data_IF_482251723377
#
_entry.id   IF_482251723377
#
_cell.length_a   1.000
_cell.length_b   1.000
_cell.length_c   1.000
_cell.angle_alpha   90.00
_cell.angle_beta   90.00
_cell.angle_gamma   90.00
#
_symmetry.space_group_name_H-M   'P 1'
#
loop_
_entity.id
_entity.type
_entity.pdbx_description
1 polymer ?
#
# COMPACT_ATOMS: atom_id res chain seq x y z
N UNK A 1 -11.15 -31.73 17.73
CA UNK A 1 -10.94 -32.28 16.23
C UNK A 1 -11.93 -30.86 15.62
N UNK A 2 -10.64 -30.07 15.88
CA UNK A 2 -10.96 -28.88 14.82
C UNK A 2 -9.85 -27.97 15.04
N UNK A 3 -9.39 -28.17 14.02
CA UNK A 3 -8.13 -27.47 14.18
C UNK A 3 -7.27 -27.52 12.62
N UNK A 4 -8.13 -27.53 11.27
CA UNK A 4 -7.65 -27.70 10.13
C UNK A 4 -7.64 -26.92 9.19
N UNK A 5 -8.83 -26.10 9.23
CA UNK A 5 -9.91 -24.84 8.10
C UNK A 5 -8.68 -23.72 8.09
N UNK A 6 -8.27 -22.98 8.90
CA UNK A 6 -7.57 -21.66 8.99
C UNK A 6 -6.39 -21.65 8.10
N UNK A 7 -5.34 -22.68 7.89
CA UNK A 7 -4.20 -22.73 7.30
C UNK A 7 -4.46 -22.59 5.64
N UNK A 8 -5.97 -23.09 5.49
CA UNK A 8 -6.29 -23.04 3.73
C UNK A 8 -6.02 -21.44 3.20
N UNK A 9 -6.93 -20.72 3.94
CA UNK A 9 -7.15 -19.15 3.58
C UNK A 9 -6.04 -18.40 2.99
N UNK A 10 -5.04 -18.11 3.67
CA UNK A 10 -4.34 -17.38 3.87
C UNK A 10 -3.16 -18.01 2.40
N UNK A 11 -2.98 -18.82 2.49
CA UNK A 11 -2.14 -19.15 1.25
C UNK A 11 -2.89 -19.24 -0.14
N UNK A 12 -4.08 -19.14 0.04
CA UNK A 12 -5.06 -18.89 -1.48
C UNK A 12 -4.92 -17.43 -2.15
N UNK A 13 -5.15 -16.41 -1.29
CA UNK A 13 -5.07 -14.79 -1.38
C UNK A 13 -3.75 -14.88 -2.19
N UNK A 14 -2.18 -15.37 -1.33
CA UNK A 14 -1.22 -14.82 -2.16
C UNK A 14 -1.00 -15.62 -4.01
N UNK A 15 -1.44 -16.49 -3.84
CA UNK A 15 -1.33 -17.31 -4.85
C UNK A 15 -2.23 -17.15 -5.97
N UNK A 16 -3.54 -15.88 -5.55
CA UNK A 16 -4.08 -15.32 -6.67
C UNK A 16 -3.09 -14.00 -7.79
N UNK A 17 -3.07 -13.45 -6.58
CA UNK A 17 -2.03 -12.02 -7.27
C UNK A 17 -1.07 -12.67 -8.79
N UNK A 18 0.08 -13.85 -7.90
CA UNK A 18 0.94 -14.27 -8.48
C UNK A 18 0.36 -14.91 -9.95
N UNK A 19 -1.18 -15.48 -9.79
CA UNK A 19 -1.95 -16.06 -10.98
C UNK A 19 -2.23 -15.27 -12.17
N UNK A 20 -2.96 -13.80 -12.00
CA UNK A 20 -3.18 -12.85 -12.68
C UNK A 20 -2.10 -12.11 -13.01
N UNK A 21 -1.22 -12.36 -12.82
CA UNK A 21 -0.06 -11.25 -13.60
C UNK A 21 0.86 -12.51 -14.60
N UNK A 22 1.09 -13.97 -14.20
CA UNK A 22 1.18 -14.78 -14.69
C UNK A 22 0.34 -15.29 -16.49
N UNK A 23 -0.82 -14.78 -17.00
CA UNK A 23 -1.89 -14.91 -17.49
C UNK A 23 -1.90 -14.24 -18.88
N UNK A 24 -1.02 -13.44 -18.98
CA UNK A 24 -1.47 -12.15 -20.09
C UNK A 24 -0.82 -12.55 -21.22
N UNK A 25 0.68 -13.60 -21.07
CA UNK A 25 1.38 -13.31 -22.23
C UNK A 25 1.11 -14.61 -23.34
N UNK A 26 0.07 -15.62 -22.83
CA UNK A 26 0.07 -16.95 -23.80
C UNK A 26 -0.75 -16.91 -24.34
N UNK A 27 -1.25 -16.03 -25.56
CA UNK A 27 -2.16 -16.22 -27.06
C UNK A 27 -0.57 -15.59 -27.87
N UNK A 28 -0.42 -16.22 -29.37
CA UNK A 28 -0.25 -16.11 -30.15
C UNK A 28 0.21 -17.62 -31.03
N UNK A 29 -0.88 -17.93 -31.66
CA UNK A 29 -0.40 -19.02 -32.73
C UNK A 29 0.46 -18.91 -33.35
N UNK A 30 1.23 -19.56 -33.89
CA UNK A 30 1.44 -20.82 -35.12
C UNK A 30 1.57 -19.59 -36.75
N UNK A 31 2.74 -19.36 -37.37
CA UNK A 31 3.02 -20.54 -38.81
C UNK A 31 4.28 -19.82 -38.75
N UNK A 32 5.56 -20.51 -39.10
CA UNK A 32 6.17 -21.19 -40.88
C UNK A 32 7.66 -20.20 -40.47
N UNK A 33 8.40 -21.07 -40.67
CA UNK A 33 9.77 -21.31 -40.83
C UNK A 33 10.28 -20.58 -41.90
N UNK A 34 11.51 -19.55 -41.78
CA UNK A 34 12.31 -19.62 -42.65
C UNK A 34 13.80 -19.58 -42.14
N UNK A 35 14.88 -19.85 -42.28
CA UNK A 35 16.45 -19.59 -41.86
C UNK A 35 16.90 -18.86 -42.13
N UNK A 36 18.09 -18.00 -41.36
CA UNK A 36 19.31 -18.13 -41.30
C UNK A 36 19.46 -17.06 -39.87
N UNK A 37 20.93 -17.65 -39.62
CA UNK A 37 21.39 -16.64 -38.35
C UNK A 37 22.24 -15.53 -39.05
N UNK A 38 22.19 -14.47 -37.80
CA UNK A 38 23.22 -13.15 -37.96
C UNK A 38 22.88 -12.58 -37.06
N UNK A 39 24.25 -13.15 -36.12
CA UNK A 39 24.86 -11.62 -35.31
C UNK A 39 23.98 -10.93 -33.57
N UNK A 40 24.67 -11.11 -32.77
CA UNK A 40 24.39 -10.56 -31.40
C UNK A 40 24.83 -9.43 -31.44
N UNK A 41 23.55 -8.77 -30.77
CA UNK A 41 23.68 -7.68 -30.43
C UNK A 41 22.83 -7.54 -29.00
N UNK A 42 23.55 -6.76 -27.94
CA UNK A 42 23.53 -6.64 -26.47
C UNK A 42 22.10 -6.28 -26.62
N UNK A 43 21.27 -6.55 -25.39
CA UNK A 43 19.89 -5.30 -25.14
C UNK A 43 20.69 -4.89 -24.45
N UNK A 44 20.26 -3.16 -24.45
CA UNK A 44 20.16 -1.94 -23.11
C UNK A 44 19.54 -2.13 -22.56
N UNK A 45 19.87 -2.21 -21.19
CA UNK A 45 18.99 -2.10 -20.22
C UNK A 45 18.33 -0.49 -20.17
N UNK A 46 17.17 -0.63 -20.61
CA UNK A 46 16.28 0.73 -20.26
C UNK A 46 15.05 0.18 -19.66
N UNK A 47 15.02 0.80 -18.57
CA UNK A 47 14.48 1.34 -17.55
C UNK A 47 12.98 0.70 -17.95
N UNK A 48 12.30 -0.21 -16.84
CA UNK A 48 10.15 0.01 -17.05
C UNK A 48 9.97 1.04 -16.58
N UNK A 49 9.83 1.75 -17.17
CA UNK A 49 8.60 2.99 -17.16
C UNK A 49 7.13 2.59 -17.89
N UNK A 50 6.80 1.98 -16.82
CA UNK A 50 5.19 1.50 -17.16
C UNK A 50 4.50 2.84 -16.24
N UNK A 51 4.04 3.61 -17.27
CA UNK A 51 3.02 4.57 -16.92
C UNK A 51 1.07 3.97 -17.10
N UNK A 52 0.55 4.55 -16.63
CA UNK A 52 -0.83 3.93 -16.33
C UNK A 52 -1.24 4.09 -17.88
N UNK A 53 -0.74 4.94 -18.82
CA UNK A 53 -1.07 5.68 -20.12
C UNK A 53 -1.43 4.10 -21.33
N UNK A 54 -0.03 3.16 -21.29
CA UNK A 54 0.24 2.09 -21.86
C UNK A 54 -0.61 0.83 -21.42
N UNK A 55 -1.16 1.22 -20.35
CA UNK A 55 -2.29 0.32 -20.29
C UNK A 55 -3.87 0.51 -21.36
N UNK A 56 -3.81 1.88 -21.23
CA UNK A 56 -5.06 2.27 -22.19
C UNK A 56 -5.00 2.09 -23.94
N UNK A 57 -3.85 1.62 -24.42
CA UNK A 57 -3.97 1.57 -25.92
C UNK A 57 -3.97 2.70 -26.44
N UNK A 58 -3.42 4.27 -26.30
CA UNK A 58 -3.42 5.22 -26.57
C UNK A 58 -2.48 5.03 -28.32
N UNK A 59 -2.52 4.58 -29.17
CA UNK A 59 -1.37 4.51 -30.27
C UNK A 59 -1.25 6.33 -31.14
N UNK A 60 -0.49 6.72 -30.55
CA UNK A 60 0.35 7.62 -31.27
C UNK A 60 0.82 7.29 -32.78
N UNK A 61 -0.33 7.58 -34.05
CA UNK A 61 -0.11 7.37 -35.16
C UNK A 61 0.31 8.34 -35.88
N UNK A 62 1.30 9.18 -35.99
CA UNK A 62 1.82 10.34 -36.76
C UNK A 62 3.27 9.73 -37.54
N UNK A 63 2.39 8.82 -38.93
CA UNK A 63 3.95 8.77 -40.37
C UNK A 63 4.39 9.96 -40.52
N UNK A 64 5.41 10.15 -40.04
CA UNK A 64 6.30 11.46 -40.84
C UNK A 64 6.77 10.77 -42.12
N UNK A 65 5.88 11.09 -43.84
CA UNK A 65 6.56 10.31 -44.87
C UNK A 65 8.50 11.66 -45.11
N UNK A 66 9.42 10.20 -45.41
CA UNK A 66 10.52 10.65 -46.06
C UNK A 66 10.81 11.33 -47.23
N UNK A 67 10.27 11.66 -47.97
CA UNK A 67 10.38 11.75 -49.11
C UNK A 67 10.37 12.61 -49.77
N UNK A 68 10.44 14.23 -49.04
CA UNK A 68 10.40 15.44 -49.64
C UNK A 68 11.26 16.08 -49.84
N UNK A 69 12.35 15.63 -50.67
CA UNK A 69 13.72 16.49 -50.58
C UNK A 69 13.78 16.70 -51.82
N UNK A 70 13.46 18.01 -52.36
CA UNK A 70 14.21 18.66 -53.66
C UNK A 70 14.19 20.23 -53.49
N UNK A 71 15.19 20.77 -53.87
CA UNK A 71 15.81 22.09 -54.38
C UNK A 71 15.36 23.21 -53.94
N UNK A 72 15.94 23.98 -53.07
CA UNK A 72 16.34 25.53 -53.25
C UNK A 72 18.15 25.60 -52.58
N UNK A 73 18.49 26.65 -53.67
CA UNK A 73 19.76 27.19 -53.33
C UNK A 73 20.37 28.19 -52.53
N UNK A 74 21.75 28.24 -52.79
CA UNK A 74 22.11 29.31 -51.17
C UNK A 74 21.63 30.73 -51.04
N UNK A 75 20.79 31.06 -50.05
CA UNK A 75 20.95 32.58 -50.07
C UNK A 75 20.94 32.54 -48.37
N UNK A 76 21.84 33.55 -47.69
CA UNK A 76 22.86 33.87 -46.42
C UNK A 76 21.07 34.41 -45.62
N UNK A 77 21.15 33.35 -44.11
CA UNK A 77 20.00 33.22 -43.91
C UNK A 77 20.22 34.57 -42.46
N UNK A 78 19.35 35.71 -42.10
CA UNK A 78 19.19 36.12 -41.38
C UNK A 78 19.21 34.97 -39.82
N UNK A 79 18.95 34.82 -38.66
CA UNK A 79 18.51 33.84 -37.91
C UNK A 79 17.76 34.46 -37.40
N UNK A 80 16.99 33.54 -38.20
CA UNK A 80 15.51 33.19 -37.35
C UNK A 80 15.30 33.46 -36.51
N UNK A 81 14.40 33.63 -35.57
CA UNK A 81 13.82 33.88 -34.20
C UNK A 81 14.03 32.39 -34.14
N UNK A 82 15.06 32.00 -32.64
CA UNK A 82 14.19 31.01 -32.63
C UNK A 82 13.09 31.00 -32.15
N UNK A 83 12.21 29.76 -32.93
CA UNK A 83 11.07 29.73 -32.29
C UNK A 83 11.58 28.92 -30.73
N UNK A 84 11.06 29.44 -30.03
CA UNK A 84 11.20 28.87 -28.38
C UNK A 84 10.37 27.06 -28.61
N UNK A 85 10.95 26.52 -27.50
CA UNK A 85 10.84 25.03 -28.07
C UNK A 85 9.22 24.66 -28.05
N UNK A 86 8.31 24.74 -29.13
CA UNK A 86 6.89 24.22 -29.21
C UNK A 86 6.60 23.39 -28.49
N UNK A 87 6.87 22.89 -27.17
CA UNK A 87 7.16 21.83 -26.36
C UNK A 87 7.46 22.52 -24.80
N UNK A 88 7.07 24.09 -24.71
CA UNK A 88 6.89 25.04 -23.36
C UNK A 88 5.60 24.48 -23.30
N UNK A 89 5.14 23.20 -22.47
CA UNK A 89 4.13 22.89 -21.71
C UNK A 89 3.25 24.12 -20.85
N UNK A 90 2.47 24.45 -20.89
CA UNK A 90 1.57 25.49 -20.96
C UNK A 90 1.64 25.47 -19.65
N UNK A 91 2.12 25.91 -18.47
CA UNK A 91 2.14 25.87 -17.01
C UNK A 91 0.52 26.44 -16.58
N UNK A 92 -0.40 26.55 -16.72
CA UNK A 92 -1.97 27.29 -16.24
C UNK A 92 -2.70 26.44 -15.58
N UNK A 93 -3.06 26.70 -14.64
CA UNK A 93 -4.00 26.38 -13.68
C UNK A 93 -5.12 26.14 -14.24
N UNK A 94 -5.72 24.97 -14.30
CA UNK A 94 -7.34 24.77 -15.07
C UNK A 94 -8.01 24.36 -13.76
N UNK A 95 -9.10 24.55 -14.27
CA UNK A 95 -10.82 24.01 -13.16
C UNK A 95 -11.37 23.51 -14.31
N UNK A 96 -11.61 22.09 -14.15
CA UNK A 96 -12.29 21.35 -15.48
C UNK A 96 -13.69 20.65 -14.58
N UNK A 97 -14.67 20.47 -14.99
CA UNK A 97 -15.77 19.67 -14.14
C UNK A 97 -16.62 19.25 -15.27
N UNK A 98 -17.29 17.76 -14.65
CA UNK A 98 -17.65 16.87 -15.73
C UNK A 98 -19.29 17.23 -15.07
N UNK A 99 -20.37 15.85 -15.73
CA UNK A 99 -21.53 16.59 -15.89
C UNK A 99 -21.80 15.08 -15.13
N UNK A 100 -22.87 14.39 -15.43
CA UNK A 100 -24.04 13.22 -14.82
C UNK A 100 -23.82 11.83 -15.65
N UNK A 101 -22.29 11.47 -16.17
CA UNK A 101 -21.99 10.45 -16.75
C UNK A 101 -20.67 10.74 -16.81
N UNK A 102 -19.97 9.47 -17.08
CA UNK A 102 -18.58 9.17 -17.35
C UNK A 102 -17.86 10.01 -18.33
N UNK A 103 -17.03 10.68 -17.71
CA UNK A 103 -16.23 11.96 -18.12
C UNK A 103 -14.60 11.60 -18.67
N UNK A 104 -13.89 12.34 -19.26
CA UNK A 104 -12.53 12.32 -19.64
C UNK A 104 -11.95 13.75 -19.30
N UNK A 105 -11.33 13.95 -17.69
CA UNK A 105 -10.86 15.38 -17.79
C UNK A 105 -9.66 15.19 -17.66
N UNK A 106 -8.75 16.03 -17.71
CA UNK A 106 -7.18 16.36 -17.72
C UNK A 106 -6.80 17.60 -17.98
N UNK A 107 -6.10 17.73 -16.61
CA UNK A 107 -5.23 19.18 -16.45
C UNK A 107 -4.51 19.21 -17.78
N UNK A 108 -2.84 19.46 -17.68
CA UNK A 108 -1.36 19.53 -18.28
C UNK A 108 -0.52 19.81 -17.80
N UNK A 109 0.13 20.89 -17.00
CA UNK A 109 0.36 21.67 -15.82
C UNK A 109 0.25 22.60 -15.40
N UNK A 110 0.64 22.73 -14.07
CA UNK A 110 -0.09 24.31 -13.16
C UNK A 110 -0.60 22.86 -12.12
N UNK A 111 -1.14 24.15 -11.05
CA UNK A 111 -1.69 23.67 -10.20
C UNK A 111 -3.57 23.18 -11.09
N UNK A 112 -3.74 22.05 -11.00
CA UNK A 112 -5.47 22.03 -11.47
C UNK A 112 -6.43 21.59 -10.36
N UNK A 113 -7.57 21.67 -10.32
CA UNK A 113 -8.57 21.52 -10.02
C UNK A 113 -9.87 20.35 -10.70
N UNK A 114 -9.91 18.94 -11.12
CA UNK A 114 -10.40 18.62 -11.49
C UNK A 114 -11.96 17.80 -10.86
N UNK A 115 -12.71 18.08 -11.35
CA UNK A 115 -13.75 17.35 -10.35
C UNK A 115 -15.18 16.35 -11.59
N UNK A 116 -15.10 15.24 -11.32
CA UNK A 116 -15.77 14.23 -12.20
C UNK A 116 -17.17 13.92 -12.20
N UNK A 117 -17.64 13.92 -10.81
CA UNK A 117 -19.18 14.29 -10.59
C UNK A 117 -19.95 13.27 -10.95
N UNK A 118 -21.23 12.79 -11.30
CA UNK A 118 -21.68 11.56 -11.32
C UNK A 118 -21.24 10.92 -12.40
N UNK A 119 -20.84 9.46 -12.43
CA UNK A 119 -20.74 8.50 -13.31
C UNK A 119 -19.40 7.82 -13.31
N UNK A 120 -18.87 6.78 -13.65
CA UNK A 120 -17.61 6.40 -13.83
C UNK A 120 -16.45 7.26 -14.64
N UNK A 121 -15.72 8.12 -13.74
CA UNK A 121 -14.95 9.07 -14.28
C UNK A 121 -13.54 8.97 -14.49
N UNK A 122 -13.10 9.68 -15.50
CA UNK A 122 -11.46 9.85 -15.62
C UNK A 122 -10.64 11.27 -15.27
N UNK A 123 -9.54 11.19 -14.37
CA UNK A 123 -9.42 12.42 -13.81
C UNK A 123 -7.49 12.31 -14.11
N UNK A 124 -6.77 12.92 -14.85
CA UNK A 124 -5.64 13.15 -15.20
C UNK A 124 -5.02 14.43 -15.25
N UNK A 125 -4.40 14.85 -14.13
CA UNK A 125 -3.87 16.04 -13.52
C UNK A 125 -2.26 16.18 -14.20
N UNK A 126 -1.34 15.34 -13.98
CA UNK A 126 0.13 14.89 -15.04
C UNK A 126 0.93 16.25 -14.04
N UNK A 127 0.95 17.49 -13.37
CA UNK A 127 2.28 17.90 -13.35
C UNK A 127 1.75 19.24 -12.91
N UNK A 128 2.07 19.46 -11.25
CA UNK A 128 1.68 20.48 -10.96
C UNK A 128 0.84 19.94 -9.29
N UNK A 129 0.77 20.94 -8.61
CA UNK A 129 -0.36 20.60 -6.71
C UNK A 129 -1.39 20.63 -7.58
N UNK A 130 -1.84 19.31 -7.64
CA UNK A 130 -3.36 19.12 -8.10
C UNK A 130 -4.56 18.65 -7.23
N UNK A 131 -5.41 19.56 -7.03
CA UNK A 131 -7.07 18.69 -6.86
C UNK A 131 -7.81 18.12 -7.40
N UNK A 132 -8.27 16.78 -7.49
CA UNK A 132 -8.69 15.75 -8.24
C UNK A 132 -10.19 15.02 -7.48
N UNK A 133 -11.25 15.22 -7.97
CA UNK A 133 -12.41 14.40 -6.95
C UNK A 133 -13.71 13.89 -7.82
N UNK A 134 -13.68 12.37 -7.51
CA UNK A 134 -14.29 11.56 -8.37
C UNK A 134 -16.22 11.86 -8.19
N UNK A 135 -16.23 12.07 -6.94
CA UNK A 135 -17.53 12.01 -6.33
C UNK A 135 -18.90 11.12 -6.45
N UNK A 136 -19.54 10.38 -7.04
CA UNK A 136 -20.43 9.18 -7.06
C UNK A 136 -19.83 8.66 -8.49
N UNK A 137 -19.62 7.31 -8.44
CA UNK A 137 -19.22 6.49 -9.93
C UNK A 137 -17.97 5.58 -9.29
N UNK A 138 -17.53 4.95 -10.53
CA UNK A 138 -16.45 4.03 -9.99
C UNK A 138 -15.50 4.64 -11.15
N UNK A 139 -14.71 5.27 -9.90
CA UNK A 139 -13.64 6.78 -10.91
C UNK A 139 -12.17 5.94 -11.03
N UNK A 140 -11.57 6.85 -11.97
CA UNK A 140 -10.26 6.70 -12.10
C UNK A 140 -9.18 7.91 -12.26
N UNK A 141 -8.24 8.17 -10.61
CA UNK A 141 -7.64 9.60 -10.57
C UNK A 141 -6.16 9.14 -10.80
N UNK A 142 -5.54 9.80 -11.44
CA UNK A 142 -4.17 10.09 -11.31
C UNK A 142 -3.54 11.22 -11.43
N UNK A 143 -2.31 12.05 -10.11
CA UNK A 143 -2.08 12.70 -10.05
C UNK A 143 -1.03 13.01 -10.85
N UNK A 144 -0.16 12.68 -11.18
CA UNK A 144 1.44 12.72 -11.71
C UNK A 144 2.29 12.85 -11.27
N UNK A 145 2.72 14.80 -11.38
CA UNK A 145 4.57 15.20 -10.44
C UNK A 145 3.64 16.60 -9.71
N UNK A 146 3.90 16.56 -8.43
CA UNK A 146 3.60 17.44 -7.47
C UNK A 146 2.68 16.83 -6.51
N UNK A 147 2.45 17.40 -5.82
CA UNK A 147 2.10 17.01 -4.34
C UNK A 147 0.48 17.34 -4.73
N UNK A 148 -0.29 16.15 -4.79
CA UNK A 148 -1.70 16.00 -5.71
C UNK A 148 -2.28 15.72 -3.81
N UNK A 149 -3.62 16.15 -4.62
CA UNK A 149 -5.09 15.86 -3.66
C UNK A 149 -5.98 15.15 -3.92
N UNK A 150 -5.95 13.56 -4.11
CA UNK A 150 -7.19 12.87 -4.75
C UNK A 150 -8.09 12.51 -3.96
N UNK A 151 -9.18 12.39 -4.17
CA UNK A 151 -10.48 12.34 -3.93
C UNK A 151 -11.74 10.80 -4.41
N UNK A 152 -11.50 9.81 -4.24
CA UNK A 152 -12.60 9.04 -5.11
C UNK A 152 -14.11 9.23 -4.86
N UNK A 153 -14.58 9.03 -3.73
CA UNK A 153 -15.62 9.35 -3.27
C UNK A 153 -16.91 8.11 -3.55
N UNK A 154 -17.71 7.86 -3.83
CA UNK A 154 -18.49 6.74 -3.58
C UNK A 154 -18.57 5.93 -4.50
N UNK A 155 -18.23 4.90 -4.51
CA UNK A 155 -18.11 3.68 -5.85
C UNK A 155 -16.72 2.74 -5.31
N UNK A 156 -16.28 1.85 -6.36
CA UNK A 156 -14.81 1.04 -6.22
C UNK A 156 -14.18 1.90 -6.66
N UNK A 157 -13.02 3.00 -6.68
CA UNK A 157 -12.28 3.94 -7.13
C UNK A 157 -10.44 3.69 -7.32
N UNK A 158 -10.58 3.92 -8.14
CA UNK A 158 -9.01 3.90 -8.36
C UNK A 158 -7.96 5.08 -8.15
N UNK A 159 -7.31 5.85 -7.37
CA UNK A 159 -6.33 6.40 -7.22
C UNK A 159 -5.04 6.00 -7.42
N UNK A 160 -4.00 6.78 -7.56
CA UNK A 160 -2.91 7.45 -7.99
C UNK A 160 -1.92 8.54 -8.18
N UNK A 161 -1.32 8.38 -6.77
CA UNK A 161 -0.65 9.91 -6.70
C UNK A 161 0.49 10.06 -8.00
N UNK A 162 1.42 9.19 -7.71
CA UNK A 162 3.05 9.46 -8.80
C UNK A 162 3.66 9.62 -7.94
N UNK A 163 4.52 10.84 -8.79
CA UNK A 163 5.72 11.67 -7.95
C UNK A 163 5.27 12.61 -7.08
N UNK A 164 5.43 12.80 -5.69
CA UNK A 164 5.51 13.43 -4.90
C UNK A 164 4.71 13.27 -3.35
N UNK A 165 5.09 13.95 -2.62
CA UNK A 165 3.83 13.92 -1.33
C UNK A 165 2.35 13.99 -1.79
N UNK A 166 1.75 13.23 -1.72
CA UNK A 166 0.29 12.94 -1.95
C UNK A 166 -0.44 12.38 -0.73
N UNK A 167 -1.94 13.23 -1.15
CA UNK A 167 -3.44 12.79 -0.36
C UNK A 167 -4.01 12.17 -0.88
N UNK A 168 -4.23 10.92 -0.87
CA UNK A 168 -5.42 9.89 -1.68
C UNK A 168 -6.54 9.72 -0.71
N UNK A 169 -7.49 9.76 -0.72
CA UNK A 169 -8.69 9.30 0.02
C UNK A 169 -10.21 8.61 -1.26
N UNK A 170 -9.95 7.18 -0.25
CA UNK A 170 -11.32 6.53 -1.39
C UNK A 170 -12.28 6.72 -0.86
N UNK A 171 -12.53 6.62 -0.03
CA UNK A 171 -14.23 7.13 0.81
C UNK A 171 -14.92 6.48 0.74
N UNK A 172 -16.19 5.21 -0.15
CA UNK A 172 -17.17 4.65 0.19
C UNK A 172 -17.25 3.00 -0.87
N UNK A 173 -16.62 2.41 -0.83
CA UNK A 173 -16.36 0.92 -1.94
C UNK A 173 -15.25 0.46 -1.43
N UNK A 174 -14.83 0.00 -2.63
CA UNK A 174 -13.74 -1.45 -2.47
C UNK A 174 -12.61 -0.42 -3.29
N UNK A 175 -12.35 0.35 -2.72
CA UNK A 175 -11.05 0.90 -3.20
C UNK A 175 -9.56 0.86 -3.16
N UNK A 176 -8.77 1.13 -4.46
CA UNK A 176 -7.24 0.87 -4.76
C UNK A 176 -6.64 2.04 -4.80
N UNK A 177 -5.63 2.54 -3.72
CA UNK A 177 -4.96 3.85 -3.66
C UNK A 177 -3.78 3.33 -3.50
N UNK A 178 -3.10 3.87 -4.66
CA UNK A 178 -1.44 3.59 -4.88
C UNK A 178 -0.83 5.43 -4.82
N UNK A 179 0.16 5.08 -3.75
CA UNK A 179 0.83 6.64 -3.26
C UNK A 179 2.48 6.53 -4.48
N UNK A 180 2.67 5.82 -4.60
CA UNK A 180 3.86 5.53 -5.58
C UNK A 180 5.64 5.92 -4.75
N UNK A 181 5.92 6.99 -5.45
CA UNK A 181 7.04 8.04 -4.96
C UNK A 181 6.93 8.96 -3.88
N UNK A 182 7.12 8.60 -3.21
CA UNK A 182 6.71 10.52 -2.02
C UNK A 182 6.76 9.68 -0.45
N UNK A 183 6.70 10.88 0.34
CA UNK A 183 6.04 10.84 1.67
C UNK A 183 4.29 10.82 1.48
N UNK A 184 4.01 9.65 1.22
CA UNK A 184 1.96 9.53 0.66
C UNK A 184 1.37 9.54 1.98
N UNK A 185 0.28 9.95 2.01
CA UNK A 185 -1.11 9.84 2.99
C UNK A 185 -2.08 9.22 2.56
N UNK A 186 -2.55 8.45 2.66
CA UNK A 186 -3.77 7.28 2.41
C UNK A 186 -4.69 6.73 3.01
N UNK A 187 -5.91 6.63 2.69
CA UNK A 187 -7.21 6.98 4.36
C UNK A 187 -8.02 5.87 2.90
N UNK A 188 -8.15 4.89 2.87
CA UNK A 188 -9.34 3.96 2.21
C UNK A 188 -10.68 4.41 2.34
N UNK A 189 -11.36 3.77 3.71
CA UNK A 189 -12.33 4.40 4.06
C UNK A 189 -13.02 3.51 4.29
N UNK A 190 -14.56 3.53 3.94
CA UNK A 190 -15.42 2.39 4.09
C UNK A 190 -15.42 1.29 2.95
N UNK A 191 -15.30 0.03 3.54
CA UNK A 191 -14.96 -0.67 2.36
C UNK A 191 -13.91 -1.78 2.08
N UNK A 192 -13.86 -2.53 1.79
CA UNK A 192 -12.63 -3.26 1.55
C UNK A 192 -11.52 -2.59 0.58
N UNK A 193 -9.89 -2.11 1.14
CA UNK A 193 -9.53 -1.43 0.66
C UNK A 193 -8.20 -1.99 0.53
N UNK A 194 -7.88 -1.57 -0.92
CA UNK A 194 -5.92 -1.81 -1.23
C UNK A 194 -5.61 -0.58 -1.02
N UNK A 195 -4.51 -0.21 -0.25
CA UNK A 195 -3.35 0.71 -0.15
C UNK A 195 -2.17 0.22 -0.35
N UNK A 196 -1.59 0.95 -1.37
CA UNK A 196 0.35 0.75 -0.97
C UNK A 196 0.96 2.32 -1.06
N UNK A 197 1.66 2.12 -0.20
CA UNK A 197 2.76 3.33 -0.41
C UNK A 197 3.48 3.33 -1.32
N UNK A 198 4.61 2.93 -1.26
CA UNK A 198 5.80 2.58 -2.38
C UNK A 198 6.83 3.06 -1.80
N UNK A 199 7.64 4.11 -2.51
CA UNK A 199 9.06 4.57 -1.93
C UNK A 199 8.86 5.66 -1.18
N UNK A 200 8.93 6.01 0.31
CA UNK A 200 8.92 6.83 0.76
C UNK A 200 8.17 6.73 2.30
N UNK A 201 8.38 7.62 2.96
CA UNK A 201 8.13 7.41 4.78
C UNK A 201 6.61 7.83 4.25
N UNK A 202 5.73 6.68 4.44
CA UNK A 202 4.08 6.65 3.99
C UNK A 202 3.25 6.25 5.51
N UNK A 203 1.95 7.19 5.03
CA UNK A 203 0.84 6.81 6.36
C UNK A 203 -0.39 6.28 5.59
N UNK A 204 -0.85 5.00 6.01
CA UNK A 204 -1.85 4.65 5.27
C UNK A 204 -2.54 4.17 6.64
N UNK A 205 -4.11 4.32 6.36
CA UNK A 205 -5.21 4.10 7.18
C UNK A 205 -6.19 3.57 6.41
N UNK A 206 -6.46 1.73 6.86
CA UNK A 206 -7.42 0.97 5.98
C UNK A 206 -8.64 1.94 6.37
N UNK A 207 -9.56 1.51 7.77
CA UNK A 207 -10.96 2.22 7.63
C UNK A 207 -11.78 0.95 8.41
N UNK A 208 -13.18 0.88 7.69
CA UNK A 208 -14.14 0.57 8.06
C UNK A 208 -14.22 -0.70 7.13
N UNK A 209 -13.90 -2.33 7.29
CA UNK A 209 -14.22 -3.46 6.69
C UNK A 209 -12.28 -4.19 6.47
N UNK A 210 -12.24 -5.20 6.34
CA UNK A 210 -11.32 -6.20 5.86
C UNK A 210 -10.36 -5.39 5.09
N UNK A 211 -9.53 -4.59 5.08
CA UNK A 211 -8.20 -3.91 4.02
C UNK A 211 -7.06 -4.33 4.28
N UNK A 212 -6.10 -4.24 3.00
CA UNK A 212 -4.75 -5.00 2.69
C UNK A 212 -4.09 -3.82 2.76
N UNK A 213 -2.62 -3.68 3.36
CA UNK A 213 -2.28 -2.14 3.48
C UNK A 213 -0.87 -2.85 3.47
N UNK A 214 -0.14 -1.97 2.28
CA UNK A 214 1.76 -2.43 1.95
C UNK A 214 2.24 -1.04 2.29
N UNK A 215 3.13 -0.61 2.98
CA UNK A 215 3.92 0.22 2.84
C UNK A 215 4.77 0.50 2.04
N UNK A 216 5.89 -0.52 1.92
CA UNK A 216 6.89 -0.46 0.78
C UNK A 216 8.44 -0.76 0.70
N UNK A 217 9.25 1.21 0.68
CA UNK A 217 10.23 1.38 1.36
C UNK A 217 10.21 2.43 1.72
N UNK A 218 10.81 2.40 2.75
CA UNK A 218 10.93 3.63 3.83
C UNK A 218 10.31 3.36 5.26
N UNK A 219 9.95 4.72 6.24
CA UNK A 219 9.61 4.34 7.51
C UNK A 219 8.00 4.51 7.93
N UNK A 220 6.79 3.52 7.39
CA UNK A 220 5.94 3.80 7.30
C UNK A 220 5.01 3.76 8.62
N UNK A 221 4.19 4.35 8.50
CA UNK A 221 3.00 4.21 9.35
C UNK A 221 1.28 3.60 8.88
N UNK A 222 1.09 2.66 9.39
CA UNK A 222 0.21 1.36 8.93
C UNK A 222 -0.87 1.58 9.75
N UNK A 223 -1.89 1.49 9.52
CA UNK A 223 -3.31 1.53 10.66
C UNK A 223 -4.82 0.79 9.89
N UNK A 224 -4.84 -0.72 10.38
CA UNK A 224 -6.09 -1.28 9.92
C UNK A 224 -7.16 -0.56 10.40
N UNK A 225 -7.72 -0.01 11.83
CA UNK A 225 -8.61 0.40 12.26
C UNK A 225 -9.82 -0.57 12.28
N UNK A 226 -10.82 -0.55 11.80
CA UNK A 226 -11.97 -1.86 11.95
C UNK A 226 -12.36 -2.69 10.50
N UNK A 227 -11.62 -4.06 11.26
CA UNK A 227 -11.50 -5.22 10.12
C UNK A 227 -10.84 -5.96 10.37
N UNK A 228 -10.55 -6.74 9.53
CA UNK A 228 -10.00 -8.43 10.15
C UNK A 228 -8.71 -8.06 8.51
N UNK A 229 -7.78 -6.81 9.24
CA UNK A 229 -6.51 -6.56 8.15
C UNK A 229 -5.31 -6.96 7.89
N UNK A 230 -4.56 -7.05 6.87
CA UNK A 230 -3.54 -7.13 6.63
C UNK A 230 -2.38 -6.47 6.27
N UNK A 231 -1.20 -5.68 7.07
CA UNK A 231 -0.52 -4.73 7.08
C UNK A 231 1.23 -5.73 6.72
N UNK A 232 1.36 -4.91 5.63
CA UNK A 232 2.89 -5.22 5.27
C UNK A 232 4.06 -4.27 5.64
N UNK A 233 4.65 -3.98 6.21
CA UNK A 233 5.74 -2.65 7.00
C UNK A 233 6.19 -2.78 5.21
N UNK A 234 7.25 -4.01 5.20
CA UNK A 234 7.92 -3.51 3.79
C UNK A 234 9.35 -3.77 4.14
N UNK A 235 9.89 -2.66 4.08
CA UNK A 235 11.85 -2.43 4.32
C UNK A 235 11.50 -1.35 4.70
N UNK A 236 12.31 -1.21 6.21
CA UNK A 236 12.55 0.17 6.97
C UNK A 236 12.18 0.07 8.05
N UNK A 237 11.53 1.07 9.17
CA UNK A 237 11.53 0.76 10.37
C UNK A 237 9.87 1.35 10.41
N UNK A 238 9.24 0.60 10.44
CA UNK A 238 7.81 0.72 10.32
C UNK A 238 6.98 0.81 11.90
N UNK A 239 5.89 1.25 11.91
CA UNK A 239 4.77 1.16 12.65
C UNK A 239 3.75 0.49 12.44
N UNK A 240 2.95 -0.21 12.56
CA UNK A 240 1.98 -1.19 12.58
C UNK A 240 1.04 -1.31 13.58
N UNK A 241 -0.42 -0.43 13.33
CA UNK A 241 -1.54 -0.63 14.66
C UNK A 241 -2.78 -1.66 13.88
N UNK A 242 -2.76 -2.82 14.70
CA UNK A 242 -4.02 -3.60 14.26
C UNK A 242 -4.73 -3.81 15.87
N UNK A 243 -4.91 -2.93 16.57
CA UNK A 243 -5.94 -2.65 17.70
C UNK A 243 -6.94 -1.66 17.01
N UNK A 244 -8.20 -2.80 17.27
CA UNK A 244 -9.78 -2.14 17.16
C UNK A 244 -9.70 -0.45 17.99
N UNK A 245 -9.85 0.42 17.18
CA UNK A 245 -10.67 1.84 18.04
C UNK A 245 -11.92 1.13 19.08
N UNK A 246 -12.83 0.38 19.25
CA UNK A 246 -14.16 0.21 19.43
C UNK A 246 -14.24 -1.50 19.19
N UNK A 247 -13.86 -2.40 19.88
CA UNK A 247 -13.78 -4.01 19.67
C UNK A 247 -15.28 -4.21 19.92
N UNK A 248 -16.55 -4.43 19.28
CA UNK A 248 -17.67 -5.43 19.21
C UNK A 248 -17.62 -6.91 19.57
N UNK A 249 -16.80 -6.86 18.77
CA UNK A 249 -15.84 -8.45 18.14
C UNK A 249 -14.67 -8.45 17.81
N UNK A 250 -13.34 -9.54 18.54
CA UNK A 250 -11.73 -9.53 18.00
C UNK A 250 -12.29 -10.09 17.06
N UNK A 251 -11.92 -9.17 16.23
CA UNK A 251 -11.38 -9.54 14.75
C UNK A 251 -9.92 -9.90 14.79
N UNK A 252 -9.44 -10.26 13.68
CA UNK A 252 -7.80 -10.83 13.60
C UNK A 252 -7.17 -10.24 12.82
N UNK A 253 -5.79 -9.36 12.51
CA UNK A 253 -5.30 -8.72 12.12
C UNK A 253 -3.68 -9.82 12.13
N UNK A 254 -3.51 -9.55 10.87
CA UNK A 254 -2.12 -10.12 10.04
C UNK A 254 -1.37 -8.82 9.90
N UNK A 255 -0.10 -9.01 10.52
CA UNK A 255 1.00 -7.58 10.67
C UNK A 255 2.40 -8.28 10.43
N UNK A 256 2.84 -7.72 9.18
CA UNK A 256 3.92 -8.37 8.58
C UNK A 256 5.48 -6.88 8.88
N UNK A 257 6.38 -6.87 9.62
CA UNK A 257 7.17 -5.82 9.69
C UNK A 257 7.93 -5.84 8.31
N UNK A 258 8.73 -7.22 8.46
CA UNK A 258 9.29 -7.18 7.04
C UNK A 258 10.82 -7.08 7.56
N UNK A 259 11.68 -6.17 6.46
CA UNK A 259 12.78 -5.68 7.15
C UNK A 259 13.54 -4.43 7.64
N UNK A 260 13.82 -4.70 8.61
CA UNK A 260 14.15 -3.43 9.22
C UNK A 260 13.60 -3.70 11.08
N UNK A 261 14.11 -2.65 11.53
CA UNK A 261 13.54 -2.35 13.09
C UNK A 261 12.20 -1.98 13.50
N UNK A 262 10.73 -2.86 13.57
CA UNK A 262 9.67 -2.55 13.46
C UNK A 262 9.15 -2.25 14.83
N UNK A 263 7.84 -2.03 14.74
CA UNK A 263 7.03 -1.62 15.77
C UNK A 263 5.94 -2.11 15.46
N UNK A 264 4.84 -3.18 16.22
CA UNK A 264 3.74 -3.96 16.12
C UNK A 264 2.81 -4.04 17.48
N UNK A 265 1.95 -2.98 17.30
CA UNK A 265 0.41 -2.81 17.93
C UNK A 265 0.15 -4.11 17.61
N UNK A 266 -0.51 -5.11 18.60
CA UNK A 266 -1.02 -5.64 18.85
C UNK A 266 -2.48 -6.02 19.59
N UNK A 267 -3.76 -6.49 18.96
CA UNK A 267 -5.09 -6.64 19.81
C UNK A 267 -5.34 -7.94 20.19
N UNK A 268 -6.21 -8.45 20.53
CA UNK A 268 -6.94 -9.84 20.34
C UNK A 268 -7.31 -10.20 19.28
N UNK A 269 -6.08 -11.68 19.29
CA UNK A 269 -6.33 -12.59 18.43
C UNK A 269 -5.31 -12.47 17.37
N UNK A 270 -4.64 -10.84 16.76
CA UNK A 270 -3.64 -11.21 15.82
C UNK A 270 -2.58 -11.69 16.03
N UNK A 271 -2.19 -12.17 14.44
CA UNK A 271 -1.08 -12.60 14.13
C UNK A 271 -0.12 -11.93 13.51
N UNK A 272 1.33 -12.07 13.95
CA UNK A 272 2.42 -11.03 13.63
C UNK A 272 3.74 -11.87 13.64
N UNK A 273 4.45 -10.86 12.93
CA UNK A 273 5.81 -11.46 12.45
C UNK A 273 6.69 -10.05 12.38
N UNK A 274 8.22 -10.03 13.16
CA UNK A 274 8.74 -9.20 13.06
C UNK A 274 9.46 -9.15 11.70
N UNK A 275 10.34 -10.13 11.27
CA UNK A 275 10.42 -10.00 10.17
C UNK A 275 12.46 -9.83 10.60
N UNK A 276 13.18 -9.64 9.79
CA UNK A 276 14.47 -9.30 9.93
C UNK A 276 14.83 -7.61 10.68
N UNK A 277 15.12 -7.79 11.72
CA UNK A 277 15.51 -6.76 12.58
C UNK A 277 15.51 -6.90 13.97
N UNK A 278 15.82 -5.45 14.92
CA UNK A 278 15.50 -5.88 16.01
C UNK A 278 13.78 -5.07 16.49
N UNK A 279 12.90 -5.90 16.57
CA UNK A 279 11.02 -5.30 16.50
C UNK A 279 10.56 -5.60 17.89
N UNK A 280 9.54 -4.40 17.90
CA UNK A 280 8.87 -4.53 18.96
C UNK A 280 7.59 -4.82 19.14
N UNK A 281 7.04 -5.60 19.75
CA UNK A 281 6.11 -6.54 19.87
C UNK A 281 5.16 -5.92 21.04
N UNK A 282 4.25 -4.86 20.78
CA UNK A 282 3.42 -4.36 22.01
C UNK A 282 1.95 -4.69 22.42
N UNK A 283 1.53 -6.14 23.25
CA UNK A 283 0.19 -6.14 23.40
C UNK A 283 -0.60 -5.27 24.25
N UNK A 284 -1.50 -4.84 24.06
CA UNK A 284 -2.34 -3.84 24.73
C UNK A 284 -3.75 -4.01 24.58
N UNK A 285 -4.44 -4.13 26.06
CA UNK A 285 -5.96 -3.83 25.86
C UNK A 285 -7.09 -5.35 25.98
N UNK A 286 -5.73 -5.93 26.65
CA UNK A 286 -6.54 -7.88 26.45
C UNK A 286 -7.02 -7.64 27.63
N UNK A 287 -8.40 -8.22 27.94
CA UNK A 287 -9.51 -8.48 29.02
C UNK A 287 -9.83 -10.02 28.76
N UNK A 288 -9.80 -10.54 29.77
CA UNK A 288 -9.86 -11.79 30.27
C UNK A 288 -11.30 -12.69 29.52
N UNK A 289 -10.81 -13.73 28.21
CA UNK A 289 -11.75 -13.90 27.51
C UNK A 289 -11.16 -14.07 26.03
N UNK A 290 -10.60 -13.38 26.01
CA UNK A 290 -10.31 -12.69 24.36
C UNK A 290 -9.57 -13.11 23.63
N UNK A 291 -9.42 -13.45 22.42
CA UNK A 291 -8.61 -14.52 21.54
C UNK A 291 -6.74 -13.82 22.25
N UNK A 292 -6.15 -15.02 21.89
CA UNK A 292 -4.78 -14.46 22.53
C UNK A 292 -3.55 -14.06 20.79
N UNK A 293 -3.07 -13.05 21.11
CA UNK A 293 -2.37 -12.60 20.12
C UNK A 293 -1.22 -14.08 19.54
N UNK A 294 -0.70 -13.63 18.35
CA UNK A 294 0.27 -14.72 17.75
C UNK A 294 1.17 -14.04 17.57
N UNK A 295 2.87 -14.45 18.12
CA UNK A 295 3.92 -14.34 17.46
C UNK A 295 4.76 -15.01 16.97
N UNK A 296 5.19 -14.93 15.64
CA UNK A 296 5.51 -16.40 15.02
C UNK A 296 7.22 -16.89 15.07
N UNK A 297 7.40 -15.49 14.89
CA UNK A 297 9.44 -15.42 14.51
C UNK A 297 10.42 -14.61 15.43
N UNK A 298 9.52 -14.41 17.01
CA UNK A 298 10.18 -13.65 18.25
C UNK A 298 11.42 -14.01 18.53
N UNK A 299 12.68 -13.55 18.33
CA UNK A 299 13.93 -13.32 18.83
C UNK A 299 13.95 -12.97 20.05
N UNK A 300 14.41 -13.25 20.99
CA UNK A 300 14.80 -13.08 22.39
C UNK A 300 16.25 -12.25 22.62
N UNK A 301 16.64 -12.34 21.26
CA UNK A 301 18.37 -11.72 21.67
C UNK A 301 18.17 -10.49 20.75
N UNK A 302 17.26 -10.11 19.71
CA UNK A 302 17.02 -8.77 18.87
C UNK A 302 16.00 -8.36 19.15
N UNK A 303 14.66 -9.14 19.80
CA UNK A 303 13.61 -8.47 19.71
C UNK A 303 13.01 -7.95 21.13
N UNK A 304 11.89 -6.86 21.23
CA UNK A 304 11.04 -6.63 22.47
C UNK A 304 9.77 -7.28 22.67
N UNK A 305 9.46 -8.14 23.74
CA UNK A 305 7.63 -8.22 23.46
C UNK A 305 7.71 -7.45 24.83
N UNK A 306 6.47 -6.15 25.03
CA UNK A 306 5.75 -5.50 25.51
C UNK A 306 4.39 -5.55 25.83
N UNK A 307 4.35 -5.72 27.29
CA UNK A 307 2.36 -5.72 27.47
C UNK A 307 2.64 -4.94 28.78
N UNK A 308 1.25 -3.46 28.17
CA UNK A 308 0.76 -2.82 28.28
C UNK A 308 -0.46 -3.48 29.05
N UNK A 309 -0.23 -2.96 30.25
CA UNK A 309 -1.65 -3.43 31.49
C UNK A 309 -1.92 -1.22 32.42
N UNK A 310 -3.17 -1.63 32.61
CA UNK A 310 -4.06 -0.75 33.08
C UNK A 310 -3.73 -0.79 34.62
N UNK A 311 -2.99 0.09 35.54
CA UNK A 311 -2.61 -0.06 37.11
C UNK A 311 -4.07 -0.09 37.72
N UNK A 312 -5.62 0.67 37.36
CA UNK A 312 -6.26 0.28 37.52
C UNK A 312 -6.77 -0.90 38.03
N UNK A 313 -6.95 -1.69 36.85
CA UNK A 313 -7.25 -3.36 36.91
C UNK A 313 -5.70 -4.42 37.90
N UNK A 314 -5.20 -3.68 37.27
CA UNK A 314 -3.73 -4.46 37.67
C UNK A 314 -2.35 -3.55 38.35
N UNK A 315 -3.53 -4.04 40.38
CA UNK A 315 -2.52 -2.73 40.70
C UNK A 315 -1.20 -3.38 41.18
N UNK A 316 -1.21 -4.85 40.81
CA UNK A 316 0.21 -5.55 41.51
C UNK A 316 0.63 -6.75 40.23
N UNK A 317 0.65 -6.34 38.85
CA UNK A 317 0.64 -7.00 38.05
C UNK A 317 1.92 -8.27 38.26
N UNK A 318 1.03 -9.50 38.18
CA UNK A 318 2.01 -10.97 38.02
C UNK A 318 2.27 -11.85 36.39
N UNK A 319 3.54 -11.09 35.81
CA UNK A 319 3.92 -11.56 34.66
C UNK A 319 4.40 -13.38 34.87
N UNK A 320 3.49 -14.25 33.74
CA UNK A 320 4.03 -15.77 34.23
C UNK A 320 4.46 -16.13 32.54
N UNK A 321 5.22 -16.98 32.63
CA UNK A 321 5.35 -17.83 31.24
C UNK A 321 5.05 -19.35 31.47
N UNK A 322 4.36 -19.77 30.19
CA UNK A 322 3.78 -21.55 30.34
C UNK A 322 3.98 -21.70 28.89
N UNK A 323 5.12 -22.89 28.69
CA UNK A 323 5.31 -23.95 27.86
C UNK A 323 4.55 -24.58 28.05
N UNK A 324 3.39 -24.90 26.29
CA UNK A 324 2.36 -26.16 26.53
C UNK A 324 3.38 -27.13 26.11
N UNK A 325 2.56 -28.76 26.66
CA UNK A 325 3.16 -29.77 26.15
C UNK A 325 3.65 -30.05 25.05
N UNK A 326 4.42 -30.78 24.44
CA UNK A 326 5.01 -30.82 23.27
C UNK A 326 5.41 -29.92 21.84
N UNK A 327 5.72 -28.41 22.85
CA UNK A 327 6.01 -27.18 21.94
C UNK A 327 7.10 -26.69 22.05
N UNK A 328 7.78 -25.80 21.75
CA UNK A 328 8.73 -25.01 22.16
C UNK A 328 7.83 -23.89 21.94
N UNK A 329 6.97 -23.63 21.88
CA UNK A 329 6.04 -21.78 22.02
C UNK A 329 5.83 -21.93 23.39
N UNK A 330 5.63 -20.47 23.90
CA UNK A 330 5.11 -20.01 25.18
C UNK A 330 4.53 -19.00 25.23
N UNK A 331 3.55 -19.53 26.43
CA UNK A 331 2.19 -18.64 26.90
C UNK A 331 2.57 -17.57 27.31
N UNK A 332 2.24 -16.11 27.00
CA UNK A 332 2.86 -15.02 27.86
C UNK A 332 1.00 -14.97 28.54
N UNK A 333 1.86 -14.19 30.23
CA UNK A 333 0.30 -14.51 30.93
C UNK A 333 0.52 -13.73 31.54
N UNK A 334 -0.82 -12.35 32.34
CA UNK A 334 -0.66 -11.40 33.06
C UNK A 334 -1.52 -12.16 34.13
N UNK A 335 -1.70 -12.33 35.51
CA UNK A 335 -2.49 -12.21 36.72
C UNK A 335 -3.51 -13.01 36.05
N UNK A 336 -3.43 -14.75 35.54
CA UNK A 336 -3.36 -15.74 35.30
C UNK A 336 -4.17 -15.69 33.90
N UNK A 337 -4.44 -14.26 33.16
CA UNK A 337 -4.80 -14.33 31.70
C UNK A 337 -3.74 -14.64 30.41
N UNK A 338 -4.16 -15.62 29.97
CA UNK A 338 -3.23 -15.61 28.51
C UNK A 338 -3.15 -14.35 27.49
N UNK A 339 -1.78 -14.17 26.88
CA UNK A 339 -2.29 -12.61 26.33
C UNK A 339 -1.64 -12.99 24.61
N UNK A 340 -1.13 -13.57 25.37
CA UNK A 340 -0.04 -14.05 23.67
C UNK A 340 0.35 -15.83 23.49
N UNK A 341 0.73 -16.05 22.46
CA UNK A 341 1.87 -17.30 22.10
C UNK A 341 2.48 -16.82 21.40
N UNK A 342 3.64 -17.07 22.01
CA UNK A 342 5.49 -16.92 20.99
C UNK A 342 6.10 -18.06 20.78
N UNK A 343 5.39 -18.42 19.31
CA UNK A 343 6.30 -19.66 18.46
C UNK A 343 7.76 -19.81 18.67
N UNK A 344 8.02 -20.67 18.79
CA UNK A 344 9.45 -20.88 19.21
C UNK A 344 9.58 -20.36 20.11
N UNK A 345 9.40 -20.23 20.70
CA UNK A 345 9.92 -19.08 21.95
C UNK A 345 10.72 -19.68 23.27
N UNK A 346 11.35 -20.91 23.04
CA UNK A 346 12.28 -21.92 23.70
C UNK A 346 13.08 -20.97 25.02
N UNK A 347 13.28 -21.14 25.77
CA UNK A 347 14.25 -19.83 26.67
C UNK A 347 13.99 -18.49 26.59
N UNK A 348 12.38 -18.13 26.72
CA UNK A 348 12.15 -17.14 26.75
C UNK A 348 12.34 -17.27 28.37
N UNK A 349 11.97 -15.89 28.92
CA UNK A 349 12.38 -15.69 30.30
C UNK A 349 11.49 -14.62 30.42
N UNK A 350 11.23 -14.49 31.84
CA UNK A 350 10.03 -12.66 32.05
C UNK A 350 10.55 -11.96 32.00
N UNK A 351 12.27 -12.06 32.06
CA UNK A 351 13.23 -11.26 31.62
C UNK A 351 13.33 -10.43 30.64
N UNK A 352 12.49 -11.40 29.48
CA UNK A 352 12.45 -11.24 28.14
C UNK A 352 11.37 -10.18 27.98
N UNK A 353 10.45 -9.83 28.83
CA UNK A 353 9.02 -9.05 28.55
C UNK A 353 9.09 -8.04 29.53
N UNK A 354 8.92 -6.69 29.06
CA UNK A 354 8.57 -5.64 29.58
C UNK A 354 7.06 -5.09 30.48
N UNK A 355 7.07 -4.99 31.57
CA UNK A 355 5.81 -4.38 31.84
C UNK A 355 5.87 -3.03 31.54
N UNK A 356 4.97 -2.43 31.22
CA UNK A 356 4.77 -0.68 31.37
C UNK A 356 3.43 -0.64 31.49
N UNK A 357 3.09 0.14 32.42
CA UNK A 357 1.43 0.81 32.58
C UNK A 357 1.16 1.77 31.73
N UNK A 358 0.01 1.68 31.35
CA UNK A 358 -0.62 2.47 30.74
C UNK A 358 -0.44 3.61 31.06
N UNK A 359 -0.30 5.04 29.86
CA UNK A 359 -0.03 6.24 30.36
C UNK A 359 -1.83 6.74 30.61
N UNK A 360 -2.09 7.48 32.22
CA UNK A 360 -3.00 8.20 31.93
C UNK A 360 -3.52 9.13 30.78
N UNK A 361 -4.55 8.56 30.26
CA UNK A 361 -4.49 9.57 28.81
C UNK A 361 -5.35 11.51 29.57
#
# INVERSE_FOLDING_TARGET
MLGMFGLLGALLAGLAVDSFIGNLTDKSDDHDADTTPDTMDTPDRDTADASMLDWLGATDDTEIDPNDAAAAGPHDPDPAPELGDADAQIDLDLALQGQDQGDILSGQGGDDTLMGGSGDDQLTGRGGDDYMQGDDGADMADGGAGADTLQGGAGDDMLAGEDGDDKLVGGAGADTLLGQDGADSLYGGAGSDTLIGGEGDDSLIGGDADDWLSGGLGNDDLIGDAGSDTLDGGAGNDVMDGRESVAVFPEMDFLNGGDGDDTLHLGAGDYATGGEGADWFELSDLAPGDAIANIADYNAHEDTLVVVFDPALHPDPQLSLETPENTDDVVVILDGVPLAMVQGGAGMTIYDVLLTPAQAA
#
